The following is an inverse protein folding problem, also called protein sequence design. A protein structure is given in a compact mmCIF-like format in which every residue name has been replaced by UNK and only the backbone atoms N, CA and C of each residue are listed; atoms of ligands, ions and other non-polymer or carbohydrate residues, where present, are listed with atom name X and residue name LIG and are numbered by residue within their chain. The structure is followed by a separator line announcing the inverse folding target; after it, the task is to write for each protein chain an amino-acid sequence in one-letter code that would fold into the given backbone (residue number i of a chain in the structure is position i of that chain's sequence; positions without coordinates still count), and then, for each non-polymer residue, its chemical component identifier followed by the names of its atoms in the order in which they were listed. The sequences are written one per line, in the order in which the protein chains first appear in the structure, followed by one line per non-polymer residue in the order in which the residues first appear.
data_IF_529488378966
#
_entry.id   IF_529488378966
#
_cell.length_a   1.000
_cell.length_b   1.000
_cell.length_c   1.000
_cell.angle_alpha   90.00
_cell.angle_beta   90.00
_cell.angle_gamma   90.00
#
_symmetry.space_group_name_H-M   'P 1'
#
loop_
_entity.id
_entity.type
_entity.pdbx_description
1 polymer ?
#
# COMPACT_ATOMS: atom_id res chain seq x y z
N UNK A 1 15.43 -33.56 -17.07
CA UNK A 1 14.40 -33.89 -16.86
C UNK A 1 13.52 -31.89 -16.82
N UNK A 2 13.93 -31.00 -16.71
CA UNK A 2 14.07 -29.79 -16.80
C UNK A 2 12.65 -29.11 -17.78
N UNK A 3 13.38 -29.54 -19.23
CA UNK A 3 12.45 -28.31 -20.03
C UNK A 3 10.63 -28.61 -20.61
N UNK A 4 10.35 -29.52 -19.77
CA UNK A 4 8.97 -30.07 -20.12
C UNK A 4 8.12 -28.72 -19.22
N UNK A 5 8.29 -28.22 -18.22
CA UNK A 5 7.87 -27.79 -17.31
C UNK A 5 7.96 -26.19 -17.70
N UNK A 6 9.15 -25.94 -18.46
CA UNK A 6 9.16 -24.42 -18.38
C UNK A 6 8.71 -23.67 -19.79
N UNK A 7 8.29 -24.80 -20.60
CA UNK A 7 7.54 -24.68 -21.81
C UNK A 7 5.96 -24.61 -21.73
N UNK A 8 5.45 -25.53 -20.39
CA UNK A 8 4.15 -25.62 -19.88
C UNK A 8 3.54 -24.21 -19.06
N UNK A 9 4.86 -23.79 -18.37
CA UNK A 9 4.38 -22.39 -17.77
C UNK A 9 4.23 -21.20 -18.66
N UNK A 10 5.17 -22.07 -19.66
CA UNK A 10 5.21 -20.58 -20.99
C UNK A 10 4.24 -20.47 -21.92
N UNK A 11 3.24 -21.48 -21.91
CA UNK A 11 2.17 -21.94 -22.65
C UNK A 11 1.20 -21.10 -21.34
N UNK A 12 1.36 -21.29 -19.88
CA UNK A 12 0.25 -20.78 -19.69
C UNK A 12 0.20 -18.99 -19.40
N UNK A 13 1.50 -18.83 -19.00
CA UNK A 13 2.07 -17.36 -19.45
C UNK A 13 0.84 -16.59 -20.75
N UNK A 14 1.34 -17.20 -21.64
CA UNK A 14 0.95 -16.30 -23.22
C UNK A 14 -0.36 -16.39 -22.87
N UNK A 15 -1.63 -17.59 -22.41
CA UNK A 15 -2.94 -17.62 -22.25
C UNK A 15 -3.28 -16.78 -21.41
N UNK A 16 -2.72 -16.65 -20.21
CA UNK A 16 -3.45 -15.70 -19.49
C UNK A 16 -3.14 -14.18 -19.57
N UNK A 17 -1.89 -13.92 -20.68
CA UNK A 17 -1.66 -12.70 -20.91
C UNK A 17 -2.74 -12.10 -22.26
N UNK A 18 -2.76 -13.34 -23.00
CA UNK A 18 -3.82 -13.12 -23.80
C UNK A 18 -5.64 -12.91 -23.74
N UNK A 19 -5.18 -13.75 -22.06
CA UNK A 19 -6.62 -13.52 -21.50
C UNK A 19 -7.09 -12.12 -21.26
N UNK A 20 -6.23 -11.85 -20.67
CA UNK A 20 -6.41 -10.45 -20.27
C UNK A 20 -6.72 -9.23 -20.74
N UNK A 21 -5.86 -8.95 -22.24
CA UNK A 21 -5.81 -8.44 -23.59
C UNK A 21 -7.27 -8.10 -23.92
N UNK A 22 -7.74 -9.71 -23.90
CA UNK A 22 -9.43 -9.85 -24.67
C UNK A 22 -9.94 -8.55 -23.81
N UNK A 23 -9.79 -9.59 -22.26
CA UNK A 23 -10.90 -8.50 -21.40
C UNK A 23 -11.12 -7.51 -21.53
N UNK A 24 -9.93 -6.59 -21.20
CA UNK A 24 -9.66 -5.01 -21.86
C UNK A 24 -9.88 -4.59 -23.04
N UNK A 25 -9.31 -5.39 -24.19
CA UNK A 25 -10.21 -4.61 -25.24
C UNK A 25 -12.16 -5.29 -25.61
N UNK A 26 -12.32 -6.01 -24.51
CA UNK A 26 -14.22 -6.29 -24.99
C UNK A 26 -14.29 -5.29 -23.88
N UNK A 27 -14.22 -4.60 -22.42
CA UNK A 27 -13.97 -3.69 -21.51
C UNK A 27 -14.05 -2.41 -22.83
N UNK A 28 -13.12 -2.01 -22.96
CA UNK A 28 -12.87 -1.12 -24.17
C UNK A 28 -13.65 -0.94 -25.16
N UNK A 29 -14.36 -2.00 -25.51
CA UNK A 29 -15.31 -1.82 -26.88
C UNK A 29 -16.65 -1.80 -26.35
N UNK A 30 -17.20 -1.93 -25.17
CA UNK A 30 -18.47 -1.69 -24.00
C UNK A 30 -18.35 -0.72 -23.87
N UNK A 31 -17.60 -0.10 -23.72
CA UNK A 31 -17.66 1.52 -22.44
C UNK A 31 -17.08 2.56 -23.51
N UNK A 32 -16.06 2.31 -24.65
CA UNK A 32 -15.92 3.44 -25.50
C UNK A 32 -14.44 3.74 -25.13
N UNK A 33 -13.54 4.52 -25.97
CA UNK A 33 -12.73 5.26 -25.71
C UNK A 33 -12.84 6.62 -24.75
N UNK A 34 -13.74 6.53 -24.53
CA UNK A 34 -14.17 7.82 -23.16
C UNK A 34 -14.25 7.89 -21.91
N UNK A 35 -13.63 6.08 -21.40
CA UNK A 35 -13.45 6.43 -20.07
C UNK A 35 -12.47 7.60 -19.78
N UNK A 36 -12.84 8.39 -18.61
CA UNK A 36 -12.07 9.66 -18.22
C UNK A 36 -11.10 8.78 -17.12
N UNK A 37 -10.84 7.78 -16.77
CA UNK A 37 -9.70 6.89 -15.93
C UNK A 37 -9.39 5.70 -16.73
N UNK A 38 -7.99 5.01 -16.66
CA UNK A 38 -7.02 4.22 -17.17
C UNK A 38 -8.19 2.69 -15.92
N UNK A 39 -8.45 2.26 -16.12
CA UNK A 39 -8.94 0.51 -15.79
C UNK A 39 -8.09 0.12 -14.88
N UNK A 40 -7.96 -0.14 -13.54
CA UNK A 40 -6.84 -0.78 -13.30
C UNK A 40 -6.81 -2.34 -13.74
N UNK A 41 -5.88 -3.28 -13.91
CA UNK A 41 -5.71 -4.50 -13.68
C UNK A 41 -6.48 -5.48 -13.46
N UNK A 42 -7.61 -6.48 -13.62
CA UNK A 42 -8.10 -7.24 -13.16
C UNK A 42 -7.52 -7.88 -12.06
N UNK A 43 -6.29 -8.12 -12.66
CA UNK A 43 -5.33 -8.99 -11.16
C UNK A 43 -5.47 -8.10 -9.95
N UNK A 44 -5.47 -6.88 -9.66
CA UNK A 44 -5.85 -6.18 -8.20
C UNK A 44 -6.59 -6.36 -7.69
N UNK A 45 -8.39 -7.01 -8.26
CA UNK A 45 -9.15 -7.10 -7.55
C UNK A 45 -8.88 -8.61 -6.52
N UNK A 46 -8.81 -8.61 -5.10
CA UNK A 46 -9.19 -9.47 -4.27
C UNK A 46 -9.73 -10.90 -4.93
N UNK A 47 -8.96 -11.95 -4.72
CA UNK A 47 -9.89 -13.01 -5.61
C UNK A 47 -10.88 -13.30 -5.42
N UNK A 48 -11.51 -13.31 -3.95
CA UNK A 48 -12.40 -13.34 -3.32
C UNK A 48 -13.54 -12.93 -3.75
N UNK A 49 -13.16 -11.46 -4.57
CA UNK A 49 -14.78 -10.80 -5.65
C UNK A 49 -14.66 -11.31 -6.24
N UNK A 50 -13.66 -11.98 -7.78
CA UNK A 50 -13.72 -12.34 -8.83
C UNK A 50 -15.31 -12.45 -9.26
N UNK A 51 -16.07 -13.64 -8.77
CA UNK A 51 -16.89 -13.99 -8.65
C UNK A 51 -18.21 -13.30 -9.18
N UNK A 52 -18.33 -11.94 -7.89
CA UNK A 52 -19.01 -10.54 -7.82
C UNK A 52 -18.55 -9.97 -8.98
N UNK A 53 -17.30 -10.15 -10.09
CA UNK A 53 -17.45 -9.51 -11.84
C UNK A 53 -17.68 -10.81 -12.31
N UNK A 54 -18.41 -11.77 -12.23
CA UNK A 54 -18.77 -12.80 -13.57
C UNK A 54 -17.67 -13.47 -13.70
N UNK A 55 -16.19 -13.44 -12.71
CA UNK A 55 -14.92 -14.37 -13.20
C UNK A 55 -14.66 -15.52 -12.66
N UNK A 56 -14.58 -17.18 -13.02
CA UNK A 56 -14.72 -17.97 -12.66
C UNK A 56 -13.46 -18.24 -13.44
N UNK A 57 -12.77 -18.59 -11.80
CA UNK A 57 -11.44 -19.24 -12.12
C UNK A 57 -11.35 -20.33 -11.27
N UNK A 58 -10.45 -21.71 -11.75
CA UNK A 58 -10.72 -22.86 -11.08
C UNK A 58 -9.13 -22.71 -9.78
N UNK A 59 -8.96 -23.69 -9.00
CA UNK A 59 -7.92 -23.36 -7.82
C UNK A 59 -6.68 -23.65 -8.26
N UNK A 60 -6.40 -24.31 -9.23
CA UNK A 60 -5.28 -24.26 -10.09
C UNK A 60 -4.45 -23.35 -10.59
N UNK A 61 -5.81 -22.27 -11.52
CA UNK A 61 -5.30 -20.87 -12.17
C UNK A 61 -5.10 -20.21 -11.05
N UNK A 62 -6.01 -20.44 -9.91
CA UNK A 62 -5.62 -19.00 -8.71
C UNK A 62 -4.53 -18.81 -7.97
N UNK A 63 -3.64 -20.18 -8.21
CA UNK A 63 -2.06 -19.71 -7.74
C UNK A 63 -0.95 -19.22 -8.54
N UNK A 64 -1.71 -19.25 -10.37
CA UNK A 64 -1.08 -18.82 -11.47
C UNK A 64 -1.56 -16.82 -11.16
N UNK A 65 -2.71 -16.93 -11.01
CA UNK A 65 -2.51 -15.48 -11.03
C UNK A 65 -2.87 -14.45 -9.89
N UNK A 66 -2.17 -15.53 -8.45
CA UNK A 66 -1.58 -14.90 -7.42
C UNK A 66 -0.38 -14.18 -7.81
N UNK A 67 0.07 -15.16 -8.19
CA UNK A 67 1.73 -14.82 -8.54
C UNK A 67 1.70 -13.74 -9.73
N UNK A 68 1.02 -13.47 -10.69
CA UNK A 68 0.63 -12.14 -11.90
C UNK A 68 0.27 -11.04 -10.85
N UNK A 69 -0.52 -11.70 -10.21
CA UNK A 69 -1.21 -10.02 -9.02
C UNK A 69 0.13 -9.96 -8.86
N UNK A 70 0.73 -10.35 -7.96
CA UNK A 70 2.14 -9.95 -7.28
C UNK A 70 3.06 -9.15 -8.23
N UNK A 71 3.65 -10.16 -9.29
CA UNK A 71 4.32 -9.29 -10.49
C UNK A 71 3.70 -7.68 -11.02
N UNK A 72 2.16 -7.81 -11.34
CA UNK A 72 1.73 -6.73 -11.94
C UNK A 72 1.97 -5.77 -10.53
N UNK A 73 1.16 -5.88 -9.45
CA UNK A 73 1.87 -5.24 -8.28
C UNK A 73 3.24 -4.44 -8.12
N UNK A 74 4.10 -5.52 -8.71
CA UNK A 74 6.02 -5.15 -8.52
C UNK A 74 6.05 -4.32 -9.71
N UNK A 75 5.67 -4.43 -11.02
CA UNK A 75 5.46 -3.60 -12.12
C UNK A 75 4.93 -2.43 -12.01
N UNK A 76 3.76 -2.15 -11.23
CA UNK A 76 3.23 -1.09 -11.38
C UNK A 76 3.92 -0.34 -9.94
N UNK A 77 3.92 -0.76 -9.40
CA UNK A 77 5.46 0.23 -8.36
C UNK A 77 6.66 0.42 -8.35
N UNK A 78 7.49 -0.63 -9.60
CA UNK A 78 8.72 -0.24 -10.01
C UNK A 78 8.94 0.99 -10.83
N UNK A 79 7.34 0.88 -11.93
CA UNK A 79 7.11 1.95 -12.80
C UNK A 79 6.37 2.94 -12.58
N UNK A 80 5.72 3.18 -11.57
CA UNK A 80 4.62 4.43 -11.01
C UNK A 80 5.41 5.56 -11.20
N UNK A 81 4.92 6.55 -12.30
CA UNK A 81 5.15 7.68 -12.54
C UNK A 81 4.80 8.80 -11.22
N UNK A 82 5.54 9.50 -10.51
CA UNK A 82 5.02 10.07 -9.63
C UNK A 82 4.05 11.15 -9.79
N UNK A 83 4.19 11.51 -11.37
CA UNK A 83 2.97 12.38 -11.77
C UNK A 83 1.49 11.79 -11.71
N UNK A 84 1.28 10.39 -12.33
CA UNK A 84 0.26 9.85 -12.10
C UNK A 84 -0.48 9.39 -10.56
N UNK A 85 0.01 9.67 -9.56
CA UNK A 85 -0.25 9.89 -8.23
C UNK A 85 -0.89 11.68 -8.40
N UNK A 86 0.10 12.76 -8.70
CA UNK A 86 -0.15 13.84 -8.94
C UNK A 86 -1.41 13.98 -9.76
N UNK A 87 -1.79 13.77 -10.49
CA UNK A 87 -2.63 13.30 -11.24
C UNK A 87 -4.39 13.20 -10.39
N UNK A 88 -4.01 11.93 -9.94
CA UNK A 88 -5.25 11.12 -9.30
C UNK A 88 -5.73 12.61 -8.22
N UNK A 89 -4.24 12.69 -7.77
CA UNK A 89 -5.07 13.82 -6.09
C UNK A 89 -5.68 15.08 -7.02
N UNK A 90 -4.75 15.90 -8.00
CA UNK A 90 -5.60 16.91 -8.85
C UNK A 90 -6.82 16.24 -9.29
N UNK A 91 -7.35 15.19 -9.86
CA UNK A 91 -9.05 14.60 -10.33
C UNK A 91 -9.65 14.78 -9.11
N UNK A 92 -9.63 14.32 -7.78
CA UNK A 92 -9.88 14.46 -6.63
C UNK A 92 -10.59 15.62 -6.27
N UNK A 93 -9.41 17.11 -6.13
CA UNK A 93 -9.71 18.16 -5.68
C UNK A 93 -10.18 18.50 -6.68
N UNK A 94 -10.37 18.36 -8.32
CA UNK A 94 -11.68 19.33 -9.02
C UNK A 94 -12.79 19.00 -9.09
N UNK A 95 -12.93 17.40 -8.53
CA UNK A 95 -14.40 17.01 -8.47
C UNK A 95 -15.11 17.24 -7.44
N UNK A 96 -14.46 18.28 -6.52
CA UNK A 96 -14.95 18.32 -4.91
C UNK A 96 -15.06 17.63 -3.83
N UNK A 97 -14.51 16.29 -4.22
CA UNK A 97 -15.11 15.12 -3.62
C UNK A 97 -14.13 15.05 -2.34
N UNK A 98 -13.45 16.41 -2.00
CA UNK A 98 -12.68 16.50 -0.97
C UNK A 98 -11.35 15.56 -0.82
N UNK A 99 -10.04 16.00 -0.05
CA UNK A 99 -9.22 15.30 0.16
C UNK A 99 -9.35 13.93 0.97
N UNK A 100 -10.19 13.09 0.09
CA UNK A 100 -10.47 11.88 0.84
C UNK A 100 -9.18 11.09 1.20
N UNK A 101 -7.99 11.00 0.85
CA UNK A 101 -6.68 11.25 1.66
C UNK A 101 -6.32 11.52 2.98
N UNK A 102 -6.42 12.82 3.29
CA UNK A 102 -6.31 13.69 4.15
C UNK A 102 -7.49 13.49 5.29
N UNK A 103 -8.91 13.59 5.13
CA UNK A 103 -10.31 12.58 5.62
C UNK A 103 -9.45 11.69 6.85
N UNK A 104 -9.10 10.56 5.91
CA UNK A 104 -9.01 9.32 6.24
C UNK A 104 -7.60 9.17 7.08
N UNK A 105 -6.81 10.14 6.72
CA UNK A 105 -5.52 10.11 7.74
C UNK A 105 -5.63 11.17 8.57
N UNK A 106 -6.90 12.29 8.80
CA UNK A 106 -6.99 12.94 9.57
C UNK A 106 -7.49 12.31 10.85
N UNK A 107 -8.79 10.95 10.81
CA UNK A 107 -9.40 10.52 11.54
C UNK A 107 -8.04 9.36 12.02
N UNK A 108 -7.63 8.53 11.42
CA UNK A 108 -6.90 7.10 12.19
C UNK A 108 -5.78 8.10 12.44
N UNK A 109 -5.33 9.58 12.73
CA UNK A 109 -4.61 10.03 13.68
C UNK A 109 -4.84 10.20 14.51
N UNK A 110 -6.52 10.82 14.70
CA UNK A 110 -7.03 11.15 15.84
C UNK A 110 -7.07 9.62 16.97
N UNK A 111 -7.59 8.78 16.30
CA UNK A 111 -7.76 7.65 16.55
C UNK A 111 -6.18 6.71 17.47
N UNK A 112 -5.12 6.88 16.70
CA UNK A 112 -3.79 6.65 16.91
C UNK A 112 -3.17 7.43 17.92
N UNK A 113 -3.52 8.48 17.93
CA UNK A 113 -3.65 9.81 19.46
C UNK A 113 -3.89 9.45 20.55
N UNK A 114 -4.78 8.84 20.52
CA UNK A 114 -6.05 8.67 21.64
C UNK A 114 -5.19 7.46 22.36
N UNK A 115 -4.91 6.68 21.86
CA UNK A 115 -4.16 5.10 22.22
C UNK A 115 -2.73 5.57 23.06
N UNK A 116 -1.77 6.53 21.75
CA UNK A 116 -0.55 6.75 22.32
C UNK A 116 -0.53 7.57 23.31
N UNK A 117 -1.77 8.28 24.05
CA UNK A 117 -1.56 9.60 24.69
C UNK A 117 -2.00 8.22 26.25
N UNK A 118 -3.29 7.41 26.35
CA UNK A 118 -3.09 6.67 27.33
C UNK A 118 -1.73 5.78 27.68
N UNK A 119 -0.64 5.57 26.58
CA UNK A 119 0.51 4.32 26.95
C UNK A 119 1.45 5.55 27.10
N UNK A 120 1.54 7.14 27.29
CA UNK A 120 2.77 7.54 26.45
C UNK A 120 3.37 8.17 28.28
N UNK A 121 2.47 8.60 28.70
CA UNK A 121 2.40 8.38 30.01
C UNK A 121 2.92 7.61 31.29
N UNK A 122 3.22 6.26 30.99
CA UNK A 122 3.28 5.12 31.56
C UNK A 122 4.58 4.38 30.78
N UNK A 123 4.87 4.52 29.56
CA UNK A 123 5.97 3.57 28.86
C UNK A 123 7.35 5.09 28.55
N UNK A 124 8.45 4.35 28.69
CA UNK A 124 9.94 4.77 28.02
C UNK A 124 9.97 5.08 26.90
N UNK A 125 9.22 4.17 25.95
CA UNK A 125 8.91 3.86 24.41
C UNK A 125 7.72 3.01 24.45
N UNK A 126 7.55 3.79 22.89
CA UNK A 126 6.26 3.40 22.05
C UNK A 126 7.17 3.31 20.90
N UNK A 127 6.74 1.93 20.14
CA UNK A 127 7.14 1.72 19.20
C UNK A 127 5.78 1.20 17.95
N UNK A 128 5.98 1.81 16.84
CA UNK A 128 5.23 1.83 15.70
C UNK A 128 5.04 1.16 14.49
N UNK A 129 4.83 0.67 14.10
CA UNK A 129 4.74 -0.03 12.38
C UNK A 129 3.71 0.71 11.54
N UNK A 130 4.10 1.31 10.48
CA UNK A 130 2.99 1.77 9.40
C UNK A 130 3.50 0.73 8.54
N UNK A 131 2.60 0.06 7.74
CA UNK A 131 2.88 -1.56 6.46
C UNK A 131 2.46 -0.59 5.67
N UNK A 132 3.31 -0.66 4.36
CA UNK A 132 2.76 -0.21 3.06
C UNK A 132 2.94 1.82 3.16
N UNK A 133 3.43 1.73 3.91
CA UNK A 133 3.43 3.51 4.31
C UNK A 133 3.56 4.49 3.13
N UNK A 134 4.16 3.88 2.29
CA UNK A 134 4.29 5.01 0.78
C UNK A 134 4.65 6.11 1.32
N UNK A 135 4.55 7.45 0.88
CA UNK A 135 5.56 8.64 1.11
C UNK A 135 5.52 9.09 2.65
N UNK A 136 4.94 8.18 3.37
CA UNK A 136 4.66 8.48 5.21
C UNK A 136 3.97 9.25 5.58
N UNK A 137 2.47 9.76 4.97
CA UNK A 137 1.54 10.69 5.04
C UNK A 137 0.70 10.38 6.53
N UNK A 138 0.25 9.20 6.18
CA UNK A 138 -0.07 8.84 7.37
C UNK A 138 0.03 8.67 9.02
N UNK A 139 1.52 8.40 8.53
CA UNK A 139 2.32 8.29 9.76
C UNK A 139 2.88 9.54 10.74
N UNK A 140 2.91 10.70 9.02
CA UNK A 140 3.26 12.21 9.25
C UNK A 140 2.04 12.99 10.09
N UNK A 141 0.46 12.18 10.09
CA UNK A 141 -0.57 13.38 10.55
C UNK A 141 -0.49 12.70 11.57
N UNK A 142 -0.10 11.30 11.79
CA UNK A 142 -0.46 10.61 13.57
C UNK A 142 0.72 11.38 14.37
N UNK A 143 1.63 11.43 13.96
CA UNK A 143 2.77 12.35 14.37
C UNK A 143 2.71 13.65 14.83
N UNK A 144 1.82 14.40 13.53
CA UNK A 144 1.19 15.92 13.75
C UNK A 144 0.13 16.04 14.55
N UNK A 145 -0.32 14.97 15.29
CA UNK A 145 -1.51 15.11 15.77
C UNK A 145 -0.97 15.12 17.83
N UNK A 146 0.09 14.05 17.70
CA UNK A 146 0.69 13.85 18.85
C UNK A 146 1.17 15.06 19.38
N UNK A 147 2.09 15.66 18.43
CA UNK A 147 3.17 16.70 18.60
C UNK A 147 1.80 17.96 19.10
N UNK A 148 0.47 18.06 18.71
CA UNK A 148 -0.22 19.10 18.58
C UNK A 148 -0.71 18.71 19.83
N UNK A 149 -1.26 17.61 20.47
CA UNK A 149 -1.20 17.51 21.74
C UNK A 149 -1.06 17.10 22.91
N UNK A 150 0.07 16.12 22.45
CA UNK A 150 0.64 15.72 23.70
C UNK A 150 1.89 16.70 23.90
N UNK A 151 2.64 17.31 22.82
CA UNK A 151 3.72 17.85 22.51
C UNK A 151 5.26 17.49 21.62
N UNK A 152 6.37 18.31 22.13
CA UNK A 152 7.13 17.86 21.42
C UNK A 152 8.18 16.46 22.54
N UNK A 153 8.15 16.96 23.47
CA UNK A 153 8.71 15.94 23.95
C UNK A 153 7.93 14.43 24.15
N UNK A 154 6.74 14.08 23.63
CA UNK A 154 6.15 12.82 23.25
C UNK A 154 6.80 12.01 22.06
N UNK A 155 7.02 12.92 20.68
CA UNK A 155 7.58 12.51 19.79
C UNK A 155 9.18 11.60 20.36
N UNK A 156 9.78 12.10 21.56
CA UNK A 156 11.29 11.48 21.59
C UNK A 156 11.20 10.09 22.03
N UNK A 157 9.27 9.96 22.62
CA UNK A 157 9.33 8.05 22.85
C UNK A 157 9.06 7.41 22.03
N UNK A 158 8.94 8.03 20.78
CA UNK A 158 8.08 7.15 19.28
C UNK A 158 9.16 6.46 18.55
N UNK A 159 9.23 5.22 18.46
CA UNK A 159 10.34 4.16 17.41
C UNK A 159 9.21 4.19 16.13
N UNK A 160 9.43 4.85 15.10
CA UNK A 160 8.79 4.16 13.91
C UNK A 160 9.20 3.20 12.73
N UNK A 161 8.24 2.00 12.42
CA UNK A 161 9.18 1.19 11.77
C UNK A 161 8.19 1.21 9.51
N UNK A 162 9.09 2.01 9.36
CA UNK A 162 8.09 2.61 7.69
C UNK A 162 8.42 1.08 6.90
N UNK A 163 7.56 0.36 6.77
CA UNK A 163 7.27 -0.90 5.71
C UNK A 163 7.07 -0.70 4.13
N UNK A 164 7.84 -0.59 3.42
CA UNK A 164 7.13 0.12 2.06
C UNK A 164 8.45 0.06 1.01
N UNK A 165 8.22 -0.94 -0.10
CA UNK A 165 8.86 -1.60 -1.20
C UNK A 165 9.28 -0.62 -1.73
N UNK A 166 8.67 0.32 -2.50
CA UNK A 166 9.20 1.48 -3.01
C UNK A 166 10.30 2.68 -2.70
N UNK A 167 11.48 2.66 -3.65
CA UNK A 167 12.30 3.49 -3.39
C UNK A 167 12.20 5.03 -3.01
N UNK A 168 11.40 5.28 -3.98
CA UNK A 168 11.21 7.21 -4.46
C UNK A 168 10.36 6.90 -2.37
N UNK A 169 9.22 6.08 -2.43
CA UNK A 169 8.54 6.15 -1.32
C UNK A 169 9.43 6.54 -0.23
N UNK A 170 10.65 5.99 0.12
CA UNK A 170 11.33 5.80 1.02
C UNK A 170 12.44 6.56 0.88
N UNK A 171 12.78 7.57 0.41
CA UNK A 171 13.41 8.73 0.47
C UNK A 171 12.62 9.75 0.55
N UNK A 172 10.92 9.78 0.31
CA UNK A 172 10.06 10.95 0.92
C UNK A 172 9.81 10.88 1.85
N UNK A 173 10.02 9.22 2.49
CA UNK A 173 9.66 9.45 4.28
C UNK A 173 11.28 9.86 5.10
N UNK A 174 12.35 9.56 4.11
CA UNK A 174 13.91 10.11 5.08
C UNK A 174 13.28 11.31 4.80
N UNK A 175 13.08 12.20 3.86
CA UNK A 175 12.90 13.63 3.80
C UNK A 175 11.97 13.96 5.24
N UNK A 176 10.71 13.45 5.00
CA UNK A 176 9.58 13.92 6.02
C UNK A 176 10.29 13.90 7.70
N UNK A 177 10.71 12.65 7.81
CA UNK A 177 11.53 12.39 8.96
C UNK A 177 12.33 13.62 9.59
N UNK A 178 13.73 13.41 8.61
CA UNK A 178 14.34 14.31 8.99
C UNK A 178 14.62 15.50 9.06
N UNK A 179 13.38 16.44 7.96
CA UNK A 179 13.11 17.93 8.04
C UNK A 179 11.91 18.25 9.03
N UNK A 180 10.71 17.19 9.08
CA UNK A 180 9.70 17.68 9.85
C UNK A 180 9.49 16.99 11.22
N UNK A 181 10.28 15.72 11.85
CA UNK A 181 10.13 15.57 12.48
C UNK A 181 11.27 14.93 13.16
N UNK A 182 12.53 15.79 13.01
CA UNK A 182 13.89 15.31 13.24
C UNK A 182 14.01 14.42 15.01
N UNK A 183 13.10 14.70 15.76
CA UNK A 183 13.11 14.28 17.23
C UNK A 183 12.74 12.21 17.29
N UNK A 184 12.16 12.17 16.30
CA UNK A 184 11.62 10.59 15.98
C UNK A 184 12.35 9.89 15.65
N UNK A 185 12.38 8.75 16.51
CA UNK A 185 13.09 7.67 15.95
C UNK A 185 12.80 6.85 14.62
N UNK A 186 13.75 6.79 13.91
CA UNK A 186 12.67 5.89 12.40
C UNK A 186 13.35 4.40 12.45
N UNK A 187 12.93 3.39 11.65
CA UNK A 187 13.66 2.76 10.67
C UNK A 187 13.06 2.25 9.00
N UNK A 188 13.24 2.50 8.28
CA UNK A 188 12.99 1.74 6.77
C UNK A 188 13.26 0.46 6.68
N UNK A 189 11.74 0.21 6.39
CA UNK A 189 12.39 -1.73 5.89
C UNK A 189 11.65 -1.46 4.86
N UNK A 190 12.83 -2.10 3.46
CA UNK A 190 11.95 -2.38 2.13
C UNK A 190 12.17 -3.59 2.14
N UNK A 191 10.36 -3.89 2.68
CA UNK A 191 9.90 -5.08 2.38
C UNK A 191 9.11 -5.33 1.26
N UNK A 192 9.35 -5.93 0.14
CA UNK A 192 8.56 -6.32 -1.16
C UNK A 192 7.64 -7.94 -1.28
N UNK A 193 7.70 -8.10 0.24
CA UNK A 193 6.34 -9.43 0.57
C UNK A 193 5.99 -9.31 2.04
N UNK A 194 4.95 -9.54 2.51
CA UNK A 194 4.30 -9.72 3.92
C UNK A 194 5.31 -11.10 4.57
N UNK A 195 5.79 -11.94 3.69
CA UNK A 195 6.62 -12.86 4.10
C UNK A 195 7.97 -12.06 4.61
N UNK A 196 8.15 -11.23 4.57
CA UNK A 196 9.40 -10.32 5.26
C UNK A 196 8.80 -9.80 6.58
N UNK A 197 7.32 -9.50 7.06
CA UNK A 197 6.52 -9.20 8.16
C UNK A 197 6.65 -10.11 8.84
N UNK A 198 7.41 -12.06 8.76
CA UNK A 198 7.61 -12.64 9.81
C UNK A 198 9.08 -11.77 10.68
N UNK A 199 9.84 -11.01 10.02
CA UNK A 199 10.93 -10.14 10.55
C UNK A 199 10.38 -8.95 11.93
N UNK A 200 8.77 -8.64 11.84
CA UNK A 200 8.36 -7.66 12.98
C UNK A 200 7.98 -9.43 14.30
N UNK A 201 8.77 -9.10 15.35
CA UNK A 201 8.89 -10.09 15.90
C UNK A 201 7.68 -9.61 17.02
N UNK A 202 6.58 -10.87 17.46
CA UNK A 202 5.68 -10.18 18.35
C UNK A 202 5.97 -9.76 19.15
N UNK A 203 5.02 -8.87 19.77
CA UNK A 203 5.38 -8.24 21.33
C UNK A 203 6.02 -6.99 20.87
N UNK A 204 6.72 -6.79 19.58
CA UNK A 204 7.50 -5.57 19.43
C UNK A 204 7.12 -4.04 19.20
N UNK A 205 5.84 -4.56 18.85
CA UNK A 205 4.81 -3.10 18.37
C UNK A 205 3.82 -2.67 19.10
N UNK A 206 3.53 -1.54 19.63
CA UNK A 206 2.58 -0.86 20.16
C UNK A 206 1.33 -0.80 19.68
N UNK A 207 1.45 -0.16 18.58
CA UNK A 207 0.30 0.04 17.24
C UNK A 207 0.73 -0.36 16.18
N UNK A 208 0.66 -1.22 15.28
CA UNK A 208 0.60 -0.91 13.33
C UNK A 208 -0.65 -0.36 13.29
N UNK A 209 -0.15 0.00 11.95
CA UNK A 209 -1.03 0.73 11.21
C UNK A 209 -0.76 0.43 10.18
N UNK A 210 -2.04 0.28 8.94
CA UNK A 210 -1.94 -0.01 7.83
C UNK A 210 -3.06 0.44 7.08
N UNK A 211 -2.55 1.08 6.10
CA UNK A 211 -4.25 1.70 5.58
C UNK A 211 -4.16 1.41 3.41
N UNK A 212 -4.73 1.18 3.33
CA UNK A 212 -4.90 0.73 1.54
C UNK A 212 -3.80 -0.14 1.51
N UNK A 213 -3.31 -1.14 1.97
CA UNK A 213 -2.45 -2.34 1.72
C UNK A 213 -2.35 -3.60 1.17
N UNK A 214 -3.57 -4.18 2.12
CA UNK A 214 -3.71 -5.57 2.39
C UNK A 214 -4.59 -5.93 1.10
N UNK A 215 -5.66 -4.95 0.48
CA UNK A 215 -6.08 -5.52 -1.08
C UNK A 215 -5.32 -5.77 -2.12
N UNK A 216 -4.13 -5.08 -1.88
CA UNK A 216 -3.10 -5.78 -2.76
C UNK A 216 -1.97 -7.45 -2.84
N UNK A 217 -2.54 -7.95 -1.63
CA UNK A 217 -2.48 -9.02 -1.43
C UNK A 217 -3.12 -10.15 -1.00
N UNK A 218 -3.99 -10.71 -2.26
CA UNK A 218 -4.92 -11.39 -2.59
C UNK A 218 -4.94 -12.64 -3.69
#
# INVERSE_FOLDING_TARGET
MAPAKEKEEEKTVKAIKSMAEYIENEIAKAIGNELPCQLGSVLRIASQYFSNWGIKIDERELKGLERYSIEAYKNEWENVDADVYTAIHEAVIDSNLGDGNHQLNTEIAKFASEIIADKICRMEKIVMADIGAGTGDTSGSILAEIKTRLGVEALKKIEIYFVEPADESNIQIKNLMKKTYPEVNYQRVMATDYANLQMLKKNTFDLVVSNAVFHHHS
#
